data_IF_055701345273
#
_entry.id   IF_055701345273
#
_cell.length_a   1.000
_cell.length_b   1.000
_cell.length_c   1.000
_cell.angle_alpha   90.00
_cell.angle_beta   90.00
_cell.angle_gamma   90.00
#
_symmetry.space_group_name_H-M   'P 1'
#
loop_
_entity.id
_entity.type
_entity.pdbx_description
1 polymer ?
#
# COMPACT_ATOMS: atom_id res chain seq x y z
N UNK A 1 -0.85 -6.94 -5.16
CA UNK A 1 1.41 -6.92 -5.07
C UNK A 1 2.02 -8.01 -3.87
N UNK A 2 1.54 -8.04 -2.29
CA UNK A 2 1.74 -8.18 -1.58
C UNK A 2 1.09 -9.89 -1.20
N UNK A 3 0.31 -10.20 -1.13
CA UNK A 3 -0.47 -11.79 -1.87
C UNK A 3 0.18 -12.39 -2.33
N UNK A 4 1.06 -12.05 -3.60
CA UNK A 4 1.76 -13.12 -4.39
C UNK A 4 3.47 -12.74 -4.47
N UNK A 5 4.17 -11.77 -4.13
CA UNK A 5 5.35 -11.78 -3.87
C UNK A 5 6.05 -11.39 -2.18
N UNK A 6 4.69 -11.21 -1.14
CA UNK A 6 5.28 -11.48 0.22
C UNK A 6 5.41 -9.58 0.41
N UNK A 7 5.65 -9.43 1.54
CA UNK A 7 5.54 -7.92 2.15
C UNK A 7 7.06 -7.30 1.48
N UNK A 8 8.09 -8.30 1.71
CA UNK A 8 9.45 -7.40 1.56
C UNK A 8 9.66 -7.39 0.52
N UNK A 9 9.12 -7.91 -0.68
CA UNK A 9 9.44 -7.76 -2.33
C UNK A 9 8.76 -6.60 -2.76
N UNK A 10 7.30 -6.60 -1.52
CA UNK A 10 6.61 -5.60 -2.45
C UNK A 10 6.25 -4.56 -1.89
N UNK A 11 7.61 -4.12 -0.66
CA UNK A 11 7.96 -3.27 -0.06
C UNK A 11 9.25 -2.05 -1.25
N UNK A 12 9.88 -3.36 -1.82
CA UNK A 12 11.26 -2.47 -2.78
C UNK A 12 10.66 -2.39 -3.48
N UNK A 13 9.81 -3.09 -4.41
CA UNK A 13 9.24 -2.03 -5.66
C UNK A 13 8.39 -0.96 -5.28
N UNK A 14 7.43 -1.01 -4.73
CA UNK A 14 6.23 0.40 -4.54
C UNK A 14 7.09 1.28 -3.86
N UNK A 15 8.39 1.08 -2.75
CA UNK A 15 8.91 2.69 -2.54
C UNK A 15 10.12 3.05 -3.02
N UNK A 16 10.64 2.06 -4.19
CA UNK A 16 11.80 2.01 -4.94
C UNK A 16 11.64 3.61 -5.31
N UNK A 17 10.58 4.16 -5.87
CA UNK A 17 10.35 5.47 -7.19
C UNK A 17 10.64 6.66 -5.76
N UNK A 18 10.24 6.81 -4.36
CA UNK A 18 10.56 7.35 -3.67
C UNK A 18 11.62 7.09 -3.21
N UNK A 19 12.42 6.25 -3.47
CA UNK A 19 14.30 6.69 -2.94
C UNK A 19 14.87 7.16 -4.24
N UNK A 20 14.72 6.61 -5.62
CA UNK A 20 15.04 7.02 -6.92
C UNK A 20 14.68 8.57 -7.45
N UNK A 21 13.51 8.90 -7.51
CA UNK A 21 13.37 9.79 -7.80
C UNK A 21 12.06 10.86 -6.43
N UNK A 22 12.24 11.86 -5.22
CA UNK A 22 12.21 12.37 -4.91
C UNK A 22 11.21 13.19 -5.26
N UNK A 23 9.59 12.67 -4.87
CA UNK A 23 8.94 13.96 -5.20
C UNK A 23 8.53 14.99 -4.30
N UNK A 24 7.53 15.99 -4.42
CA UNK A 24 7.12 16.42 -3.16
C UNK A 24 7.63 15.78 -2.01
N UNK A 25 7.89 16.34 -0.59
CA UNK A 25 7.77 15.79 0.86
C UNK A 25 6.57 15.06 0.69
N UNK A 26 5.38 15.85 0.73
CA UNK A 26 3.86 15.63 1.02
C UNK A 26 3.44 14.59 0.12
N UNK A 27 3.94 14.53 -0.82
CA UNK A 27 3.40 13.14 -1.88
C UNK A 27 4.15 11.89 -1.28
N UNK A 28 5.34 11.90 -1.34
CA UNK A 28 6.50 10.73 -0.67
C UNK A 28 5.63 9.87 0.18
N UNK A 29 5.58 11.52 1.48
CA UNK A 29 5.27 10.87 2.69
C UNK A 29 3.43 10.42 2.84
N UNK A 30 2.76 10.48 1.39
CA UNK A 30 1.46 9.71 1.46
C UNK A 30 1.66 8.37 0.94
N UNK A 31 2.33 8.76 -0.02
CA UNK A 31 2.54 7.30 -1.07
C UNK A 31 3.35 6.19 -0.27
N UNK A 32 4.29 6.66 0.48
CA UNK A 32 4.68 5.58 1.70
C UNK A 32 3.66 5.09 2.71
N UNK A 33 3.39 5.83 3.17
CA UNK A 33 1.86 5.54 4.16
C UNK A 33 1.17 4.47 3.39
N UNK A 34 0.59 4.97 2.37
CA UNK A 34 -0.16 4.27 1.90
C UNK A 34 -0.14 2.62 0.73
N UNK A 35 1.38 3.05 0.72
CA UNK A 35 1.83 1.97 0.24
C UNK A 35 2.12 0.85 1.39
N UNK A 36 2.02 1.17 2.80
CA UNK A 36 2.05 0.24 3.83
C UNK A 36 1.14 -0.42 4.25
N UNK A 37 -0.06 0.79 4.31
CA UNK A 37 -1.24 0.05 4.46
C UNK A 37 -1.80 -0.68 3.26
N UNK A 38 -1.39 -0.93 2.39
CA UNK A 38 -1.97 -2.10 1.26
C UNK A 38 -0.88 -3.08 1.26
N UNK A 39 0.49 -2.69 2.00
CA UNK A 39 1.05 -4.19 2.20
C UNK A 39 0.06 -5.05 3.41
N UNK A 40 0.17 -4.28 4.23
CA UNK A 40 -0.94 -4.88 5.58
C UNK A 40 -1.77 -5.31 4.96
N UNK A 41 -3.08 -4.68 4.49
CA UNK A 41 -4.11 -5.90 4.11
C UNK A 41 -3.62 -7.02 2.91
N UNK A 42 -2.59 -6.63 2.23
CA UNK A 42 -2.28 -7.81 1.20
C UNK A 42 -1.42 -9.21 2.10
N UNK A 43 -1.25 -8.49 3.25
CA UNK A 43 -0.50 -9.65 4.02
C UNK A 43 -1.55 -10.81 5.24
N UNK A 44 -2.95 -9.70 5.02
CA UNK A 44 -3.86 -9.91 5.88
C UNK A 44 -4.80 -11.22 5.15
N UNK A 45 -4.58 -10.69 3.81
CA UNK A 45 -5.62 -12.18 3.05
C UNK A 45 -4.51 -13.17 2.67
N UNK A 46 -3.35 -12.78 2.58
CA UNK A 46 -2.58 -13.50 1.83
C UNK A 46 -2.62 -14.97 1.69
N UNK A 47 -3.04 -15.49 3.25
CA UNK A 47 -3.80 -17.14 3.41
C UNK A 47 -4.57 -17.25 3.18
N UNK A 48 -5.72 -16.87 2.66
CA UNK A 48 -6.89 -16.78 2.26
C UNK A 48 -6.85 -17.07 0.70
N UNK A 49 -5.94 -15.96 0.00
CA UNK A 49 -5.92 -16.18 -1.79
C UNK A 49 -6.93 -14.58 -2.18
N UNK A 50 -7.89 -14.09 -1.21
CA UNK A 50 -8.99 -13.69 -1.56
C UNK A 50 -8.61 -12.01 -1.91
N UNK A 51 -8.48 -12.05 -2.90
CA UNK A 51 -7.40 -10.56 -3.67
C UNK A 51 -8.71 -9.91 -3.64
N UNK A 52 -10.20 -10.37 -4.02
CA UNK A 52 -11.52 -9.80 -4.17
C UNK A 52 -11.61 -8.90 -2.84
N UNK A 53 -11.54 -9.77 -1.57
CA UNK A 53 -11.86 -8.92 -0.56
C UNK A 53 -10.18 -7.85 0.12
N UNK A 54 -9.44 -8.36 -0.34
CA UNK A 54 -8.01 -7.43 -0.04
C UNK A 54 -8.09 -5.78 -0.84
N UNK A 55 -9.06 -6.15 -2.11
CA UNK A 55 -9.16 -4.90 -2.54
C UNK A 55 -10.34 -4.44 -2.41
N UNK A 56 -11.38 -4.82 -1.66
CA UNK A 56 -13.11 -3.97 -1.05
C UNK A 56 -12.45 -3.55 0.60
N UNK A 57 -11.35 -4.17 1.24
CA UNK A 57 -10.62 -3.61 2.50
C UNK A 57 -10.03 -2.30 2.25
N UNK A 58 -9.10 -2.38 0.98
CA UNK A 58 -8.53 -1.13 0.45
C UNK A 58 -8.95 0.09 0.14
N UNK A 59 -10.18 0.10 -0.76
CA UNK A 59 -11.28 0.53 -0.70
C UNK A 59 -11.90 1.54 0.53
N UNK A 60 -12.52 0.64 0.84
CA UNK A 60 -13.02 1.05 2.77
C UNK A 60 -12.05 1.70 3.45
N UNK A 61 -10.99 1.47 3.46
CA UNK A 61 -10.15 2.77 3.91
C UNK A 61 -9.52 3.77 3.57
N UNK A 62 -9.85 3.76 2.36
CA UNK A 62 -10.03 5.18 1.11
C UNK A 62 -10.90 6.00 1.47
N UNK A 63 -12.16 5.21 1.72
CA UNK A 63 -13.52 5.81 1.91
C UNK A 63 -13.58 6.68 3.28
N UNK A 64 -12.93 5.73 4.45
CA UNK A 64 -13.02 5.90 5.80
C UNK A 64 -11.61 7.21 6.33
N UNK A 65 -11.15 7.62 5.51
CA UNK A 65 -9.77 8.19 5.90
C UNK A 65 -8.74 7.72 6.31
N UNK A 66 -8.52 6.46 6.39
CA UNK A 66 -7.61 5.63 6.75
C UNK A 66 -6.42 5.38 5.90
N UNK A 67 -6.40 5.74 4.58
CA UNK A 67 -5.43 6.09 3.58
C UNK A 67 -5.50 7.73 4.25
N UNK A 68 -3.73 8.26 3.55
CA UNK A 68 -3.69 9.56 3.19
C UNK A 68 -3.71 9.97 2.16
N UNK A 69 -4.43 11.40 2.32
CA UNK A 69 -4.56 12.32 1.20
C UNK A 69 -3.70 13.42 0.61
N UNK A 70 -3.61 14.46 -0.46
CA UNK A 70 -2.38 15.43 -0.07
C UNK A 70 -3.91 16.57 0.15
N UNK A 71 -3.60 17.69 0.99
CA UNK A 71 -4.05 18.42 1.73
C UNK A 71 -3.95 19.62 0.86
#
# INVERSE_FOLDING_TARGET
MTMRIGADAAERIATNHETVAQGPADQTRMDLYNNAQGRFLGSAFASSGDEAAALNQCALWARIGLLSTLS
#
